data_IF_579543022479
#
_entry.id   IF_579543022479
#
_cell.length_a   1.000
_cell.length_b   1.000
_cell.length_c   1.000
_cell.angle_alpha   90.00
_cell.angle_beta   90.00
_cell.angle_gamma   90.00
#
_symmetry.space_group_name_H-M   'P 1'
#
loop_
_entity.id
_entity.type
_entity.pdbx_description
1 polymer ?
#
# COMPACT_ATOMS: atom_id res chain seq x y z
N UNK A 1 -13.48 -9.61 3.08
CA UNK A 1 -14.68 -8.76 3.61
C UNK A 1 -15.08 -8.66 1.57
N UNK A 2 -14.42 -9.11 0.75
CA UNK A 2 -14.17 -8.84 -0.66
C UNK A 2 -15.17 -10.54 -1.11
N UNK A 3 -14.89 -11.55 -0.44
CA UNK A 3 -15.46 -12.72 -0.70
C UNK A 3 -16.67 -13.08 0.73
N UNK A 4 -17.21 -11.93 1.39
CA UNK A 4 -18.26 -12.28 1.83
C UNK A 4 -17.91 -10.71 2.53
N UNK A 5 -19.51 -10.39 1.98
CA UNK A 5 -19.47 -8.24 1.92
C UNK A 5 -20.14 -8.39 2.85
N UNK A 6 -20.95 -9.25 3.81
CA UNK A 6 -22.09 -9.30 5.26
C UNK A 6 -20.58 -8.82 6.19
N UNK A 7 -19.50 -8.84 6.12
CA UNK A 7 -18.46 -8.45 7.27
C UNK A 7 -17.81 -6.97 7.01
N UNK A 8 -18.21 -6.32 6.25
CA UNK A 8 -17.76 -5.24 5.51
C UNK A 8 -17.73 -3.83 6.46
N UNK A 9 -19.07 -3.87 7.42
CA UNK A 9 -19.31 -2.63 8.63
C UNK A 9 -19.58 -3.30 9.28
N UNK A 10 -18.61 -4.84 10.00
CA UNK A 10 -18.11 -5.46 11.01
C UNK A 10 -16.88 -5.20 11.42
N UNK A 11 -17.30 -5.32 12.69
CA UNK A 11 -15.35 -5.41 13.15
C UNK A 11 -15.05 -6.77 12.27
N UNK A 12 -13.74 -6.88 11.65
CA UNK A 12 -12.93 -7.92 11.49
C UNK A 12 -11.36 -8.35 11.91
N UNK A 13 -11.60 -8.87 12.13
CA UNK A 13 -9.80 -9.31 12.76
C UNK A 13 -9.56 -10.77 11.81
N UNK A 14 -8.24 -10.95 11.36
CA UNK A 14 -7.97 -12.01 10.43
C UNK A 14 -7.15 -12.60 11.31
N UNK A 15 -7.11 -14.32 12.00
CA UNK A 15 -6.59 -15.18 12.88
C UNK A 15 -6.12 -16.29 12.16
N UNK A 16 -4.64 -16.51 12.84
CA UNK A 16 -3.78 -17.62 12.85
C UNK A 16 -3.27 -17.88 13.57
N UNK A 17 -3.99 -19.52 13.78
CA UNK A 17 -3.57 -20.03 15.51
C UNK A 17 -4.81 -18.96 16.85
N UNK A 18 -3.91 -18.91 17.26
CA UNK A 18 -3.96 -17.80 18.35
C UNK A 18 -3.75 -16.35 18.83
N UNK A 19 -3.42 -15.67 17.46
CA UNK A 19 -2.94 -14.60 16.90
C UNK A 19 -4.10 -13.69 15.92
N UNK A 20 -4.47 -12.65 16.09
CA UNK A 20 -4.96 -11.67 14.97
C UNK A 20 -3.91 -11.23 14.20
N UNK A 21 -3.43 -11.73 13.38
CA UNK A 21 -2.58 -10.97 12.26
C UNK A 21 -2.76 -9.80 11.55
N UNK A 22 -4.11 -9.40 11.24
CA UNK A 22 -4.27 -7.97 11.24
C UNK A 22 -6.03 -7.71 11.67
N UNK A 23 -6.36 -6.65 11.21
CA UNK A 23 -7.55 -6.14 11.31
C UNK A 23 -8.05 -5.04 10.54
N UNK A 24 -9.71 -5.56 10.25
CA UNK A 24 -9.52 -3.84 9.90
C UNK A 24 -10.24 -2.64 10.54
N UNK A 25 -10.42 -1.74 9.76
CA UNK A 25 -10.19 -0.10 10.50
C UNK A 25 -11.39 0.24 11.58
N UNK A 26 -12.89 -0.85 11.48
CA UNK A 26 -13.71 -0.77 12.44
C UNK A 26 -13.14 -1.42 13.05
N UNK A 27 -12.69 -2.56 13.65
CA UNK A 27 -11.64 -2.91 14.73
C UNK A 27 -10.84 -2.37 15.56
N UNK A 28 -10.28 -1.50 14.35
CA UNK A 28 -9.42 -0.79 14.94
C UNK A 28 -9.15 0.48 15.79
N UNK A 29 -10.47 1.23 15.48
CA UNK A 29 -11.44 2.32 15.76
C UNK A 29 -11.94 1.74 17.42
N UNK A 30 -11.81 0.47 18.01
CA UNK A 30 -12.46 -0.49 18.69
C UNK A 30 -10.85 -0.95 19.72
N UNK A 31 -10.07 -0.47 18.99
CA UNK A 31 -8.65 -0.54 20.00
C UNK A 31 -8.06 -1.57 20.12
N UNK A 32 -8.23 -2.75 18.90
CA UNK A 32 -7.79 -3.75 18.53
C UNK A 32 -6.49 -3.56 17.59
N UNK A 33 -5.41 -4.42 17.47
CA UNK A 33 -4.08 -3.98 16.89
C UNK A 33 -3.90 -5.24 16.16
N UNK A 34 -2.71 -4.94 15.21
CA UNK A 34 -1.80 -6.20 14.71
C UNK A 34 -1.54 -6.78 15.62
N UNK A 35 -1.34 -8.29 15.35
CA UNK A 35 -0.40 -9.19 16.21
C UNK A 35 -1.73 -9.40 17.54
N UNK A 36 -2.30 -8.93 18.42
CA UNK A 36 -3.16 -8.83 19.40
C UNK A 36 -3.28 -10.66 19.49
N UNK A 37 -3.17 -11.09 20.64
CA UNK A 37 -3.58 -12.08 21.34
C UNK A 37 -5.19 -12.72 20.73
N UNK A 38 -5.95 -13.33 20.33
CA UNK A 38 -7.74 -13.46 20.31
C UNK A 38 -8.28 -13.20 21.82
N UNK A 39 -7.45 -13.70 22.96
CA UNK A 39 -8.02 -12.94 23.87
C UNK A 39 -8.01 -11.38 24.21
N UNK A 40 -7.26 -11.51 24.14
CA UNK A 40 -6.76 -9.80 24.24
C UNK A 40 -7.90 -8.74 23.09
N UNK A 41 -8.05 -9.03 22.09
CA UNK A 41 -8.75 -9.10 21.22
C UNK A 41 -10.10 -8.48 21.40
N UNK A 42 -10.54 -9.57 21.86
CA UNK A 42 -11.97 -10.19 22.34
C UNK A 42 -12.83 -9.56 23.33
N UNK A 43 -11.55 -9.26 24.60
CA UNK A 43 -11.53 -8.71 25.66
C UNK A 43 -11.89 -6.82 25.29
N UNK A 44 -10.91 -6.30 24.04
CA UNK A 44 -11.34 -5.51 23.87
C UNK A 44 -12.81 -4.96 22.97
N UNK A 45 -12.83 -5.97 21.76
CA UNK A 45 -14.19 -6.13 21.19
C UNK A 45 -14.65 -7.29 21.13
N UNK A 46 -15.77 -7.19 22.16
CA UNK A 46 -16.74 -8.69 22.41
C UNK A 46 -16.76 -9.13 21.17
N UNK A 47 -18.20 -8.05 20.45
CA UNK A 47 -18.28 -8.16 19.06
C UNK A 47 -17.66 -8.59 17.85
N UNK A 48 -16.00 -8.46 18.07
CA UNK A 48 -15.22 -8.80 16.93
C UNK A 48 -15.51 -10.21 16.41
N UNK A 49 -15.40 -10.25 15.22
CA UNK A 49 -15.75 -11.13 13.90
C UNK A 49 -14.65 -11.55 13.57
N UNK A 50 -14.07 -12.88 13.90
CA UNK A 50 -12.44 -13.50 13.59
C UNK A 50 -13.13 -14.77 12.03
N UNK A 51 -12.14 -14.51 11.27
CA UNK A 51 -11.87 -15.50 10.21
C UNK A 51 -10.22 -16.05 10.04
N UNK A 52 -10.28 -17.52 9.73
CA UNK A 52 -9.55 -17.75 9.59
C UNK A 52 -8.58 -17.79 8.44
N UNK A 53 -7.26 -17.28 8.62
CA UNK A 53 -6.56 -16.80 7.25
C UNK A 53 -5.14 -17.51 7.27
N UNK A 54 -5.16 -18.94 7.96
CA UNK A 54 -4.03 -20.08 7.79
C UNK A 54 -3.77 -19.86 6.15
N UNK A 55 -4.78 -20.69 5.59
CA UNK A 55 -4.96 -21.03 3.77
C UNK A 55 -4.58 -19.06 3.83
N UNK A 56 -3.60 -18.88 3.08
CA UNK A 56 -2.49 -18.04 2.32
C UNK A 56 -3.40 -17.91 0.61
N UNK A 57 -3.54 -19.02 0.13
CA UNK A 57 -3.59 -19.06 -1.03
C UNK A 57 -4.26 -17.79 -1.95
N UNK A 58 -5.63 -17.53 -1.29
CA UNK A 58 -6.42 -16.33 -1.74
C UNK A 58 -5.25 -15.16 -1.58
N UNK A 59 -4.81 -14.63 -0.61
CA UNK A 59 -3.49 -13.61 -0.61
C UNK A 59 -2.87 -13.75 -1.28
N UNK A 60 -2.17 -14.79 -1.51
CA UNK A 60 -0.99 -15.06 -2.43
C UNK A 60 -1.59 -14.54 -3.94
N UNK A 61 -2.56 -15.16 -4.27
CA UNK A 61 -3.18 -15.22 -5.39
C UNK A 61 -3.19 -13.37 -5.98
N UNK A 62 -4.58 -12.76 -4.71
CA UNK A 62 -4.29 -11.13 -5.31
C UNK A 62 -3.14 -10.35 -5.02
N UNK A 63 -1.69 -10.80 -4.58
CA UNK A 63 -0.92 -9.91 -4.18
C UNK A 63 -0.46 -10.00 -5.74
N UNK A 64 -0.43 -11.35 -6.35
CA UNK A 64 -0.15 -11.68 -7.71
C UNK A 64 -0.34 -10.98 -8.88
N UNK A 65 -2.10 -10.62 -8.83
CA UNK A 65 -2.29 -9.92 -9.20
C UNK A 65 -2.18 -8.72 -9.13
N UNK A 66 -1.97 -7.72 -8.34
CA UNK A 66 -2.06 -6.63 -7.75
C UNK A 66 -0.12 -6.34 -8.46
N UNK A 67 0.59 -7.12 -8.48
CA UNK A 67 2.35 -6.96 -8.88
C UNK A 67 1.70 -7.01 -10.40
N UNK A 68 1.14 -7.85 -10.78
CA UNK A 68 0.89 -7.90 -12.36
C UNK A 68 0.44 -6.54 -13.36
N UNK A 69 -0.55 -5.93 -12.08
CA UNK A 69 -1.34 -4.80 -12.73
C UNK A 69 -0.11 -3.61 -12.62
N UNK A 70 0.44 -3.67 -11.37
CA UNK A 70 1.73 -2.75 -11.28
C UNK A 70 2.63 -2.78 -12.48
N UNK A 71 3.29 -3.88 -13.30
CA UNK A 71 4.06 -4.27 -13.90
C UNK A 71 3.68 -3.83 -15.39
N UNK A 72 2.36 -3.65 -16.03
CA UNK A 72 1.78 -2.86 -17.26
C UNK A 72 2.27 -1.48 -17.27
N UNK A 73 2.44 -0.76 -15.39
CA UNK A 73 2.76 0.73 -15.66
C UNK A 73 4.38 0.65 -16.23
N UNK A 74 5.20 0.06 -15.28
CA UNK A 74 6.73 -0.19 -15.32
C UNK A 74 7.01 -1.76 -15.13
N UNK A 75 7.99 -1.73 -15.51
CA UNK A 75 9.06 -3.28 -15.90
C UNK A 75 9.22 -3.11 -14.65
N UNK A 76 9.84 -2.30 -13.96
CA UNK A 76 11.06 -2.72 -12.76
C UNK A 76 9.98 -2.31 -11.69
N UNK A 77 9.19 -3.44 -11.03
CA UNK A 77 8.43 -3.65 -10.02
C UNK A 77 9.36 -4.73 -9.21
N UNK A 78 9.16 -4.43 -7.57
CA UNK A 78 9.87 -5.44 -6.79
C UNK A 78 9.10 -5.50 -5.74
N UNK A 79 8.69 -6.56 -4.85
CA UNK A 79 7.46 -6.91 -4.19
C UNK A 79 8.44 -7.39 -2.93
N UNK A 80 7.47 -6.39 -1.43
CA UNK A 80 8.04 -6.95 -0.46
C UNK A 80 7.05 -7.63 0.68
N UNK A 81 7.01 -9.02 0.80
CA UNK A 81 5.69 -9.57 1.22
C UNK A 81 4.71 -9.16 -0.10
N UNK A 82 3.43 -9.64 1.06
CA UNK A 82 1.78 -9.71 -0.20
C UNK A 82 1.65 -8.81 -0.44
N UNK A 83 1.66 -7.03 0.53
CA UNK A 83 1.11 -6.66 0.00
C UNK A 83 1.53 -5.21 -0.04
N UNK A 84 2.90 -5.21 -0.41
CA UNK A 84 4.03 -3.73 -0.79
C UNK A 84 4.65 -4.18 -2.24
N UNK A 85 4.50 -3.60 -2.67
CA UNK A 85 5.31 -3.63 -4.12
C UNK A 85 6.27 -1.78 -4.42
N UNK A 86 7.34 -1.98 -4.96
CA UNK A 86 8.17 -0.74 -5.24
C UNK A 86 8.21 -0.85 -6.94
N UNK A 87 7.65 0.39 -7.40
CA UNK A 87 7.82 0.53 -8.49
C UNK A 87 8.38 1.75 -9.07
N UNK A 88 9.54 1.53 -10.10
CA UNK A 88 10.29 2.52 -10.72
C UNK A 88 9.70 3.21 -11.21
N UNK A 89 9.06 4.46 -11.53
CA UNK A 89 8.66 5.49 -12.21
C UNK A 89 9.60 6.63 -12.66
N UNK A 90 10.68 6.46 -13.00
CA UNK A 90 11.10 7.66 -13.57
C UNK A 90 11.29 7.64 -14.87
N UNK A 91 11.39 6.67 -15.76
CA UNK A 91 11.25 7.10 -17.06
C UNK A 91 9.70 7.56 -17.40
N UNK A 92 8.41 7.31 -16.67
CA UNK A 92 7.03 7.78 -16.64
C UNK A 92 6.83 9.11 -16.63
N UNK A 93 7.82 9.59 -15.11
CA UNK A 93 7.65 11.28 -14.61
C UNK A 93 8.22 12.07 -15.93
N UNK A 94 9.64 11.51 -16.20
CA UNK A 94 10.09 12.04 -17.29
C UNK A 94 9.82 12.61 -18.58
N UNK A 95 8.93 11.14 -18.93
CA UNK A 95 7.97 11.34 -19.98
C UNK A 95 6.75 12.35 -20.17
N UNK A 96 6.34 12.24 -18.74
CA UNK A 96 5.33 13.23 -18.37
C UNK A 96 5.51 14.51 -18.15
N UNK A 97 6.52 15.17 -17.76
CA UNK A 97 6.82 16.73 -17.50
C UNK A 97 7.69 17.14 -18.65
N UNK A 98 8.42 16.29 -19.90
CA UNK A 98 8.42 16.47 -21.48
C UNK A 98 7.19 17.00 -21.73
N UNK A 99 5.94 16.10 -21.89
CA UNK A 99 4.90 16.43 -22.38
C UNK A 99 4.34 17.40 -21.63
N UNK A 100 4.39 17.95 -20.81
CA UNK A 100 4.02 19.55 -20.19
C UNK A 100 4.42 20.77 -20.19
N UNK A 101 5.80 20.42 -20.64
CA UNK A 101 6.69 21.39 -21.07
C UNK A 101 5.89 21.84 -22.26
N UNK A 102 4.70 21.55 -23.43
CA UNK A 102 4.51 21.70 -24.38
C UNK A 102 2.79 22.66 -23.67
N UNK A 103 2.59 22.84 -22.50
CA UNK A 103 1.33 23.53 -22.76
C UNK A 103 0.69 23.85 -21.41
N UNK A 104 1.80 25.09 -21.04
CA UNK A 104 1.97 26.15 -19.66
C UNK A 104 2.50 25.51 -18.46
N UNK A 105 3.77 25.63 -18.48
CA UNK A 105 4.64 25.61 -17.33
C UNK A 105 5.04 26.47 -16.04
N UNK A 106 3.98 27.42 -16.07
CA UNK A 106 3.78 28.46 -15.06
C UNK A 106 3.32 28.07 -13.49
N UNK A 107 2.36 27.11 -13.26
CA UNK A 107 1.53 27.21 -12.23
C UNK A 107 1.98 25.45 -11.43
N UNK A 108 2.77 24.62 -12.06
CA UNK A 108 2.60 23.85 -11.25
C UNK A 108 4.15 23.36 -9.87
N UNK A 109 3.50 23.55 -9.32
CA UNK A 109 4.22 23.50 -7.91
C UNK A 109 4.29 21.67 -7.56
N UNK A 110 5.25 21.06 -7.55
CA UNK A 110 5.50 20.09 -7.25
C UNK A 110 6.32 19.88 -6.24
N UNK A 111 5.16 19.38 -4.92
CA UNK A 111 5.68 18.92 -3.94
C UNK A 111 5.92 17.43 -3.54
N UNK A 112 7.08 16.97 -3.03
CA UNK A 112 7.65 15.86 -2.77
C UNK A 112 8.94 15.43 -1.74
N UNK A 113 8.65 14.57 -1.37
CA UNK A 113 10.15 14.23 -0.40
C UNK A 113 11.06 13.19 -1.53
N UNK A 114 11.88 13.47 -1.86
CA UNK A 114 12.79 12.34 -2.90
C UNK A 114 13.76 12.05 -1.66
N UNK A 115 13.60 10.50 -1.51
CA UNK A 115 14.53 9.59 -0.47
C UNK A 115 15.45 9.08 -1.43
N UNK A 116 16.31 9.94 -1.52
CA UNK A 116 18.15 10.30 -1.61
C UNK A 116 18.75 11.13 -1.54
N UNK A 117 19.70 11.58 -0.69
CA UNK A 117 20.64 12.75 -0.54
C UNK A 117 19.83 14.33 0.29
N UNK A 118 20.82 13.99 1.05
CA UNK A 118 21.15 15.17 2.30
C UNK A 118 20.81 16.57 1.68
N UNK A 119 20.02 17.72 2.06
CA UNK A 119 20.03 18.85 1.67
C UNK A 119 19.81 19.30 0.16
N UNK A 120 18.61 19.83 -0.24
CA UNK A 120 18.50 21.03 -0.42
C UNK A 120 17.46 21.18 -1.67
N UNK A 121 16.45 22.32 -1.24
CA UNK A 121 15.36 22.28 -2.10
C UNK A 121 15.80 22.91 -3.48
N UNK A 122 16.26 22.26 -4.23
CA UNK A 122 16.53 22.72 -5.82
C UNK A 122 14.94 23.05 -7.01
N UNK A 123 14.83 24.35 -6.62
CA UNK A 123 14.23 24.89 -7.89
C UNK A 123 14.92 23.64 -9.17
N UNK A 124 13.80 22.89 -10.00
CA UNK A 124 14.22 22.26 -10.99
C UNK A 124 14.94 22.55 -12.19
N UNK A 125 15.96 22.67 -12.08
CA UNK A 125 16.60 23.51 -13.01
C UNK A 125 18.07 22.62 -13.58
N UNK A 126 18.05 20.98 -14.37
CA UNK A 126 18.80 20.94 -15.31
C UNK A 126 20.03 20.03 -14.27
N UNK A 127 19.11 19.05 -13.44
CA UNK A 127 20.44 17.74 -13.57
C UNK A 127 20.02 16.58 -13.60
N UNK A 128 19.98 16.00 -14.80
CA UNK A 128 19.97 14.60 -15.59
C UNK A 128 21.09 13.69 -14.33
N UNK A 129 20.27 12.88 -13.55
CA UNK A 129 21.02 11.63 -13.70
C UNK A 129 20.25 10.81 -12.26
N UNK A 130 19.68 9.85 -12.54
CA UNK A 130 19.50 8.99 -11.65
C UNK A 130 17.92 9.54 -10.81
N UNK A 131 16.99 9.95 -10.88
CA UNK A 131 15.60 9.68 -10.25
C UNK A 131 15.95 8.31 -10.35
N UNK A 132 15.57 8.14 -9.02
CA UNK A 132 14.80 6.32 -8.64
C UNK A 132 13.73 6.70 -7.96
N UNK A 133 12.07 7.35 -8.45
CA UNK A 133 11.12 7.48 -7.82
C UNK A 133 10.61 6.12 -7.43
N UNK A 134 11.22 5.88 -6.00
CA UNK A 134 10.48 4.62 -5.48
C UNK A 134 8.99 5.35 -4.86
N UNK A 135 7.86 5.03 -5.72
CA UNK A 135 6.68 4.99 -5.21
C UNK A 135 6.35 3.47 -4.07
N UNK A 136 6.13 3.96 -2.91
CA UNK A 136 5.95 2.62 -2.14
C UNK A 136 4.54 2.72 -2.21
N UNK A 137 4.02 2.07 -2.86
CA UNK A 137 2.49 1.47 -3.15
C UNK A 137 2.45 0.67 -1.49
N UNK A 138 2.71 1.30 -0.61
CA UNK A 138 1.39 0.09 0.73
C UNK A 138 0.51 0.29 0.03
N UNK A 139 0.55 -0.73 -0.37
CA UNK A 139 -1.54 -0.90 -0.96
C UNK A 139 -1.94 -0.66 0.78
N UNK A 140 -2.15 -0.19 1.22
CA UNK A 140 -3.13 -0.09 2.18
C UNK A 140 -4.55 -0.29 1.74
N UNK A 141 -4.56 -0.45 0.57
CA UNK A 141 -5.89 -0.78 -0.46
C UNK A 141 -6.39 -1.87 -0.92
N UNK A 142 -5.54 -3.06 -0.65
CA UNK A 142 -5.86 -4.60 -0.87
C UNK A 142 -6.36 -5.64 0.15
N UNK A 143 -5.68 -5.22 1.33
CA UNK A 143 -5.75 -6.09 2.75
C UNK A 143 -6.88 -4.80 3.80
N UNK A 144 -7.27 -4.57 3.21
CA UNK A 144 -8.81 -3.60 3.98
C UNK A 144 -10.30 -3.69 4.05
N UNK A 145 -10.39 -4.99 2.93
CA UNK A 145 -11.33 -5.89 3.24
C UNK A 145 -11.37 -7.36 3.04
#
# INVERSE_FOLDING_TARGET
MISNPELKDKPLGVQQKYLVVTCNYEARKLGVTKLMNVRDAKEKCPQLVLVNGEDLTCYREMSYKVTELLEEFSPVVERLGFDENFVDLTEIVEKKLQQLQSDELSALTVSGHVYNNQRECYSFHLLTKSIHIFLIFIIYLFIWC
#
